data_IF_321102085246
#
_entry.id   IF_321102085246
#
_cell.length_a   1.000
_cell.length_b   1.000
_cell.length_c   1.000
_cell.angle_alpha   90.00
_cell.angle_beta   90.00
_cell.angle_gamma   90.00
#
_symmetry.space_group_name_H-M   'P 1'
#
loop_
_entity.id
_entity.type
_entity.pdbx_description
1 polymer ?
#
# COMPACT_ATOMS: atom_id res chain seq x y z
N UNK A 1 -9.55 -13.17 -1.94
CA UNK A 1 -10.31 -13.68 0.09
C UNK A 1 -11.33 -12.89 0.19
N UNK A 2 -11.42 -11.93 0.69
CA UNK A 2 -13.12 -11.48 1.79
C UNK A 2 -13.78 -11.50 0.63
N UNK A 3 -14.30 -11.10 -0.24
CA UNK A 3 -15.27 -11.74 -1.17
C UNK A 3 -15.80 -12.78 -0.79
N UNK A 4 -14.90 -14.35 -1.77
CA UNK A 4 -15.05 -15.30 -1.18
C UNK A 4 -15.39 -16.04 -0.07
N UNK A 5 -14.94 -15.42 1.18
CA UNK A 5 -15.32 -15.69 2.08
C UNK A 5 -16.87 -15.15 2.66
N UNK A 6 -17.07 -14.01 2.47
CA UNK A 6 -18.67 -13.69 2.31
C UNK A 6 -19.59 -14.70 1.58
N UNK A 7 -19.11 -14.87 0.63
CA UNK A 7 -19.57 -15.96 -0.58
C UNK A 7 -19.97 -17.07 -0.08
N UNK A 8 -19.11 -17.46 0.76
CA UNK A 8 -19.28 -19.03 1.72
C UNK A 8 -20.04 -18.85 2.89
N UNK A 9 -20.48 -18.05 3.23
CA UNK A 9 -20.99 -17.56 4.65
C UNK A 9 -20.50 -17.61 5.97
N UNK A 10 -18.94 -17.29 5.58
CA UNK A 10 -18.20 -17.24 6.58
C UNK A 10 -18.18 -16.26 7.44
N UNK A 11 -18.24 -15.76 8.77
CA UNK A 11 -18.68 -14.97 9.21
C UNK A 11 -17.05 -14.06 9.87
N UNK A 12 -16.78 -13.54 8.82
CA UNK A 12 -15.83 -12.26 9.04
C UNK A 12 -15.76 -11.10 9.50
N UNK A 13 -14.95 -10.58 10.48
CA UNK A 13 -15.65 -9.40 11.00
C UNK A 13 -15.72 -8.03 10.49
N UNK A 14 -15.24 -8.08 9.25
CA UNK A 14 -14.95 -6.58 8.71
C UNK A 14 -14.91 -7.18 6.69
N UNK A 15 -14.64 -6.87 6.09
CA UNK A 15 -14.22 -6.52 5.10
C UNK A 15 -12.63 -6.09 4.98
N UNK A 16 -11.55 -6.81 4.03
CA UNK A 16 -10.57 -6.63 3.93
C UNK A 16 -10.19 -6.23 2.27
N UNK A 17 -9.61 -5.24 2.22
CA UNK A 17 -8.94 -4.87 1.15
C UNK A 17 -7.41 -4.53 1.24
N UNK A 18 -6.69 -4.45 0.02
CA UNK A 18 -5.14 -4.14 -0.11
C UNK A 18 -5.22 -3.34 -1.59
N UNK A 19 -3.39 -2.77 -1.62
CA UNK A 19 -3.19 -1.92 -2.67
C UNK A 19 -1.73 -1.83 -2.61
N UNK A 20 -1.17 -1.93 -3.31
CA UNK A 20 0.14 -1.76 -3.90
C UNK A 20 0.44 -0.40 -3.71
N UNK A 21 1.97 0.52 -3.34
CA UNK A 21 2.26 1.45 -3.35
C UNK A 21 3.88 1.51 -4.33
N UNK A 22 3.87 2.25 -4.27
CA UNK A 22 5.35 2.98 -5.22
C UNK A 22 6.48 4.18 -4.73
N UNK A 23 7.10 4.41 -4.70
CA UNK A 23 7.96 5.41 -4.59
C UNK A 23 9.13 5.58 -5.72
N UNK A 24 9.40 6.81 -5.80
CA UNK A 24 10.65 7.28 -7.01
C UNK A 24 10.99 8.42 -6.07
N UNK A 25 12.16 8.46 -6.38
CA UNK A 25 12.86 9.55 -5.46
C UNK A 25 14.00 9.81 -6.32
N UNK A 26 14.21 10.92 -7.15
CA UNK A 26 15.21 12.10 -7.52
C UNK A 26 15.52 12.92 -7.04
N UNK A 27 16.94 12.92 -6.36
CA UNK A 27 17.81 13.92 -5.52
C UNK A 27 16.38 14.17 -4.92
N UNK A 28 16.08 15.43 -4.78
CA UNK A 28 15.43 16.18 -3.63
C UNK A 28 13.80 15.88 -3.81
N UNK A 29 13.25 14.96 -4.71
CA UNK A 29 12.03 14.99 -5.31
C UNK A 29 11.57 13.70 -4.95
N UNK A 30 10.74 13.55 -4.57
CA UNK A 30 9.79 12.26 -3.83
C UNK A 30 8.49 12.39 -4.56
N UNK A 31 8.34 11.62 -5.46
CA UNK A 31 6.84 10.79 -5.56
C UNK A 31 6.09 9.61 -5.40
N UNK A 32 5.86 9.45 -4.80
CA UNK A 32 3.83 8.27 -4.41
C UNK A 32 3.68 8.34 -5.27
N UNK A 33 3.31 7.22 -5.97
CA UNK A 33 2.45 5.76 -6.80
C UNK A 33 1.48 5.27 -5.98
N UNK A 34 0.12 5.10 -6.66
CA UNK A 34 -0.65 4.75 -6.37
C UNK A 34 -0.92 3.07 -7.12
N UNK A 35 -1.49 2.03 -6.65
CA UNK A 35 -1.66 1.05 -7.49
C UNK A 35 -0.83 0.74 -8.32
N UNK A 36 0.98 0.55 -7.76
CA UNK A 36 1.48 0.23 -8.97
C UNK A 36 1.59 -0.72 -9.90
N UNK A 37 1.71 -0.75 -11.28
CA UNK A 37 2.17 -1.80 -12.00
C UNK A 37 3.60 -2.77 -11.92
N UNK A 38 3.09 -3.84 -12.67
CA UNK A 38 4.82 -4.83 -12.42
C UNK A 38 6.25 -3.95 -12.72
N UNK A 39 5.63 -2.82 -13.73
CA UNK A 39 7.23 -1.88 -14.30
C UNK A 39 7.67 -1.35 -13.31
N UNK A 40 6.49 -0.54 -12.37
CA UNK A 40 6.81 0.63 -11.23
C UNK A 40 7.51 0.16 -10.55
N UNK A 41 6.89 -1.37 -10.00
CA UNK A 41 7.58 -2.04 -8.96
C UNK A 41 9.22 -2.38 -9.38
N UNK A 42 9.38 -2.67 -10.38
CA UNK A 42 10.78 -3.04 -10.73
C UNK A 42 11.78 -1.67 -11.07
N UNK A 43 11.36 -1.02 -11.50
CA UNK A 43 12.09 0.62 -11.87
C UNK A 43 11.82 1.65 -10.73
N UNK A 44 10.92 1.14 -9.51
CA UNK A 44 10.76 2.12 -8.22
C UNK A 44 11.76 2.34 -7.56
N UNK A 45 12.16 3.13 -6.36
CA UNK A 45 12.93 2.70 -5.70
C UNK A 45 12.09 2.14 -4.32
N UNK A 46 11.53 2.14 -4.08
CA UNK A 46 10.67 1.77 -3.02
C UNK A 46 9.27 0.72 -3.20
N UNK A 47 8.52 -0.15 -3.08
CA UNK A 47 7.67 -0.91 -3.03
C UNK A 47 6.88 -0.95 -1.75
N UNK A 48 5.96 -1.00 -1.54
CA UNK A 48 4.89 -1.50 0.12
C UNK A 48 3.82 -1.73 -0.11
N UNK A 49 3.06 -2.37 0.44
CA UNK A 49 2.05 -3.25 0.13
C UNK A 49 1.39 -2.82 1.55
N UNK A 50 -0.10 -2.43 1.36
CA UNK A 50 -0.92 -2.23 2.52
C UNK A 50 -2.48 -2.91 2.61
N UNK A 51 -2.52 -4.01 3.38
CA UNK A 51 -4.19 -4.72 3.62
C UNK A 51 -4.36 -4.01 5.14
N UNK A 52 -5.96 -4.23 4.50
CA UNK A 52 -6.46 -3.42 5.94
C UNK A 52 -8.35 -3.21 5.56
N UNK A 53 -8.78 -3.41 6.79
CA UNK A 53 -10.16 -2.84 6.83
C UNK A 53 -10.31 -0.78 6.73
N UNK A 54 -11.78 -0.79 7.15
CA UNK A 54 -11.67 1.01 7.24
C UNK A 54 -11.62 1.53 8.15
N UNK A 55 -11.26 0.38 9.60
CA UNK A 55 -10.71 0.55 11.08
C UNK A 55 -9.34 0.60 11.34
N UNK A 56 -8.28 -0.12 10.13
CA UNK A 56 -7.11 -0.43 10.22
C UNK A 56 -6.46 -0.96 9.57
N UNK A 57 -5.06 -1.01 9.68
CA UNK A 57 -4.37 -2.05 8.95
C UNK A 57 -4.15 -3.29 9.30
N UNK A 58 -4.03 -4.22 8.36
CA UNK A 58 -4.18 -6.00 8.88
C UNK A 58 -3.10 -6.59 8.37
N UNK A 59 -2.29 -5.82 7.59
CA UNK A 59 -1.29 -6.12 7.16
C UNK A 59 -0.06 -4.79 6.15
N UNK A 60 0.98 -4.80 6.33
CA UNK A 60 2.11 -3.87 5.66
C UNK A 60 3.35 -4.50 5.38
N UNK A 61 3.72 -4.58 4.14
CA UNK A 61 4.93 -5.54 3.88
C UNK A 61 5.63 -3.99 2.98
N UNK A 62 6.87 -3.87 3.42
CA UNK A 62 8.21 -2.82 2.87
C UNK A 62 9.23 -3.21 2.17
N UNK A 63 9.36 -3.13 0.91
CA UNK A 63 10.41 -3.21 0.23
C UNK A 63 11.49 -1.90 -0.05
N UNK A 64 12.79 -1.79 0.57
CA UNK A 64 13.48 -0.50 0.49
C UNK A 64 14.69 -0.80 -0.52
N UNK A 65 14.34 -0.04 -1.66
CA UNK A 65 15.55 -0.14 -2.34
C UNK A 65 16.72 0.40 -1.95
N UNK A 66 16.23 1.74 -1.57
CA UNK A 66 17.32 3.29 -1.39
C UNK A 66 17.52 3.49 0.38
N UNK A 67 18.51 3.80 0.07
CA UNK A 67 18.74 4.22 1.70
C UNK A 67 17.70 5.92 1.76
N UNK A 68 17.31 6.22 2.71
CA UNK A 68 16.71 8.06 2.97
C UNK A 68 15.75 7.89 2.76
N UNK A 69 14.52 7.12 2.98
CA UNK A 69 13.17 7.91 3.03
C UNK A 69 12.94 8.18 4.31
N UNK A 70 12.31 9.22 4.33
CA UNK A 70 12.03 10.19 5.85
C UNK A 70 10.73 9.60 6.32
N UNK A 71 10.47 9.86 7.68
CA UNK A 71 9.11 9.72 8.26
C UNK A 71 8.19 9.90 7.44
N UNK A 72 8.17 11.65 7.30
CA UNK A 72 6.95 11.98 6.81
C UNK A 72 6.17 11.93 5.12
N UNK A 73 7.79 11.07 4.48
CA UNK A 73 7.13 10.36 2.68
C UNK A 73 6.37 9.23 3.20
N UNK A 74 7.09 8.59 4.85
CA UNK A 74 6.13 7.36 4.85
C UNK A 74 4.55 7.32 5.03
N UNK A 75 4.41 8.50 6.40
CA UNK A 75 3.05 9.06 6.84
C UNK A 75 2.42 9.62 5.67
N UNK A 76 3.22 10.58 4.73
CA UNK A 76 2.29 10.70 3.67
C UNK A 76 1.90 10.00 2.41
N UNK A 77 2.23 8.61 2.01
CA UNK A 77 2.69 7.00 1.29
C UNK A 77 1.13 6.56 2.26
N UNK A 78 1.30 6.38 3.27
CA UNK A 78 0.50 5.51 3.98
C UNK A 78 -0.75 5.68 3.94
N UNK A 79 -1.03 7.45 4.13
CA UNK A 79 -1.91 8.37 4.11
C UNK A 79 -2.71 7.75 2.27
N UNK A 80 -1.85 8.51 1.54
CA UNK A 80 -2.41 7.75 0.55
C UNK A 80 -2.71 6.51 -0.08
N UNK A 81 -2.73 5.45 0.67
CA UNK A 81 -2.62 4.28 0.68
C UNK A 81 -3.91 3.44 1.36
N UNK A 82 -4.28 4.43 2.21
CA UNK A 82 -5.46 4.36 3.07
C UNK A 82 -6.14 4.43 2.29
N UNK A 83 -6.66 5.49 1.32
CA UNK A 83 -7.09 6.51 1.05
C UNK A 83 -7.75 5.64 -0.84
N UNK A 84 -6.67 5.13 -1.38
CA UNK A 84 -6.40 3.91 -2.38
C UNK A 84 -7.74 2.95 -1.83
N UNK A 85 -7.26 2.10 -0.69
CA UNK A 85 -7.81 1.14 0.23
C UNK A 85 -9.28 1.25 0.72
N UNK A 86 -9.85 2.72 0.57
CA UNK A 86 -11.20 3.09 0.33
C UNK A 86 -12.25 3.26 -0.70
N UNK A 87 -10.95 3.16 -1.14
CA UNK A 87 -11.85 3.36 -2.81
C UNK A 87 -12.74 2.45 -3.25
#
# INVERSE_FOLDING_TARGET
ASLALMDAGVPIKEPVAGIAMGLIQEKSKTVILSDILGDEDALGDMDFKVAGTQQGITALQMDIKISGITKKVLESALKQAKDGRLH
#
